data_IF_594457630017
#
_entry.id   IF_594457630017
#
_cell.length_a   1.000
_cell.length_b   1.000
_cell.length_c   1.000
_cell.angle_alpha   90.00
_cell.angle_beta   90.00
_cell.angle_gamma   90.00
#
_symmetry.space_group_name_H-M   'P 1'
#
loop_
_entity.id
_entity.type
_entity.pdbx_description
1 polymer ?
#
# COMPACT_ATOMS: atom_id res chain seq x y z
N UNK A 1 -19.48 27.48 4.80
CA UNK A 1 -18.29 27.40 5.17
C UNK A 1 -18.12 25.79 4.95
N UNK A 2 -16.93 26.05 4.30
CA UNK A 2 -16.20 25.03 3.50
C UNK A 2 -14.90 24.61 4.94
N UNK A 3 -15.33 22.87 5.32
CA UNK A 3 -14.28 22.64 6.68
C UNK A 3 -13.50 22.19 5.86
N UNK A 4 -12.36 22.82 5.82
CA UNK A 4 -10.90 22.45 5.22
C UNK A 4 -10.54 21.29 6.07
N UNK A 5 -11.01 19.75 5.35
CA UNK A 5 -10.56 18.44 6.24
C UNK A 5 -9.42 18.23 6.24
N UNK A 6 -8.82 18.53 7.65
CA UNK A 6 -7.34 18.63 7.75
C UNK A 6 -7.12 17.13 6.74
N UNK A 7 -5.81 17.50 5.95
CA UNK A 7 -4.96 16.05 5.49
C UNK A 7 -4.85 15.12 6.85
N UNK A 8 -5.09 13.80 6.10
CA UNK A 8 -5.36 12.73 7.48
C UNK A 8 -3.99 12.25 7.10
N UNK A 9 -3.29 12.19 8.34
CA UNK A 9 -1.91 11.80 8.50
C UNK A 9 -2.42 9.70 8.20
N UNK A 10 -1.00 9.14 7.36
CA UNK A 10 -1.07 7.95 7.64
C UNK A 10 0.01 7.64 8.96
N UNK A 11 -1.31 6.62 9.54
CA UNK A 11 -1.08 6.61 11.18
C UNK A 11 -0.42 5.22 10.94
N UNK A 12 -0.02 4.67 12.10
CA UNK A 12 -0.28 2.85 12.58
C UNK A 12 -1.20 2.21 12.17
N UNK A 13 -2.39 2.95 12.90
CA UNK A 13 -3.82 2.57 12.65
C UNK A 13 -4.10 1.93 11.24
N UNK A 14 -4.11 2.73 10.13
CA UNK A 14 -3.67 2.76 8.46
C UNK A 14 -2.99 2.06 8.25
N UNK A 15 -1.79 2.11 8.40
CA UNK A 15 -0.48 0.89 7.82
C UNK A 15 -1.13 -0.68 8.46
N UNK A 16 -1.49 -0.90 10.22
CA UNK A 16 -1.52 -2.16 10.12
C UNK A 16 -3.22 -2.62 9.68
N UNK A 17 -4.54 -1.56 9.33
CA UNK A 17 -5.43 -2.08 8.50
C UNK A 17 -4.84 -2.27 7.04
N UNK A 18 -4.20 -1.50 6.40
CA UNK A 18 -3.22 -2.18 5.15
C UNK A 18 -2.89 -3.60 5.19
N UNK A 19 -2.03 -4.05 6.45
CA UNK A 19 -1.78 -5.11 6.78
C UNK A 19 -2.52 -6.35 6.80
N UNK A 20 -4.03 -6.01 7.50
CA UNK A 20 -4.86 -6.74 7.88
C UNK A 20 -5.74 -7.31 7.00
N UNK A 21 -6.06 -6.17 5.94
CA UNK A 21 -7.12 -6.47 4.78
C UNK A 21 -6.29 -6.83 3.71
N UNK A 22 -4.57 -6.48 3.46
CA UNK A 22 -3.95 -7.61 2.22
C UNK A 22 -3.84 -9.01 2.89
N UNK A 23 -3.40 -9.31 4.06
CA UNK A 23 -3.47 -10.55 4.60
C UNK A 23 -4.86 -11.90 4.40
N UNK A 24 -5.97 -10.86 4.43
CA UNK A 24 -7.16 -11.45 5.00
C UNK A 24 -7.77 -12.09 3.51
N UNK A 25 -7.25 -10.96 2.28
CA UNK A 25 -7.82 -11.22 0.98
C UNK A 25 -6.50 -11.83 -0.06
N UNK A 26 -5.39 -11.91 0.44
CA UNK A 26 -3.94 -12.69 -0.37
C UNK A 26 -3.81 -13.88 -0.13
N UNK A 27 -3.04 -14.20 -0.50
CA UNK A 27 -2.25 -15.74 0.37
C UNK A 27 -1.76 -15.72 1.05
N UNK A 28 -0.89 -14.40 1.31
CA UNK A 28 0.30 -13.60 2.20
C UNK A 28 -0.41 -13.57 3.79
N UNK A 29 0.38 -14.53 4.50
CA UNK A 29 0.53 -14.29 6.17
C UNK A 29 0.53 -12.52 6.46
N UNK A 30 0.12 -12.65 7.76
CA UNK A 30 0.45 -11.50 8.25
C UNK A 30 2.19 -10.81 8.55
N UNK A 31 2.90 -12.39 8.70
CA UNK A 31 4.55 -12.03 8.93
C UNK A 31 4.95 -12.03 7.61
N UNK A 32 4.57 -12.37 6.60
CA UNK A 32 4.85 -11.77 5.21
C UNK A 32 4.98 -10.02 4.60
N UNK A 33 4.30 -9.23 5.92
CA UNK A 33 3.86 -8.23 5.22
C UNK A 33 4.89 -7.22 6.54
N UNK A 34 5.32 -6.51 5.78
CA UNK A 34 5.76 -4.93 6.98
C UNK A 34 5.44 -3.60 6.18
N UNK A 35 5.75 -2.76 6.92
CA UNK A 35 5.20 -1.71 6.75
C UNK A 35 6.56 -0.33 7.13
N UNK A 36 6.98 0.84 6.49
CA UNK A 36 6.93 1.88 7.20
C UNK A 36 6.36 3.12 6.77
N UNK A 37 6.26 3.85 8.09
CA UNK A 37 5.89 5.20 7.60
C UNK A 37 6.58 5.77 7.81
N UNK A 38 6.43 7.47 6.46
CA UNK A 38 7.63 8.12 6.03
C UNK A 38 7.45 9.11 5.72
N UNK A 39 8.37 10.46 5.52
CA UNK A 39 7.93 11.50 4.86
C UNK A 39 7.03 12.49 6.12
N UNK A 40 6.83 12.36 7.19
CA UNK A 40 6.30 13.04 8.61
C UNK A 40 4.96 12.62 8.54
N UNK A 41 4.62 11.07 8.38
CA UNK A 41 3.45 10.95 8.11
C UNK A 41 2.56 11.04 6.90
N UNK A 42 3.04 11.20 5.69
CA UNK A 42 2.42 11.90 4.83
C UNK A 42 2.78 9.97 3.52
N UNK A 43 3.11 8.78 3.74
CA UNK A 43 3.36 8.27 3.31
C UNK A 43 3.55 6.95 3.82
N UNK A 44 3.27 5.83 3.11
CA UNK A 44 3.71 4.58 3.76
C UNK A 44 4.35 3.73 2.95
N UNK A 45 5.04 2.66 3.35
CA UNK A 45 5.70 2.02 1.96
C UNK A 45 5.29 0.56 3.01
N UNK A 46 4.75 -0.16 1.97
CA UNK A 46 4.30 -2.13 2.23
C UNK A 46 5.21 -2.72 1.27
N UNK A 47 5.99 -3.76 2.24
CA UNK A 47 6.33 -4.69 1.70
C UNK A 47 5.97 -5.99 1.69
N UNK A 48 5.22 -6.71 1.10
CA UNK A 48 5.32 -8.65 0.80
C UNK A 48 6.21 -9.17 0.55
N UNK A 49 6.20 -10.02 1.03
CA UNK A 49 7.06 -10.96 0.95
C UNK A 49 6.83 -12.12 0.27
N UNK A 50 7.41 -12.45 -0.72
CA UNK A 50 6.28 -13.45 -1.57
C UNK A 50 7.60 -15.03 -1.34
N UNK A 51 7.94 -14.96 -1.02
CA UNK A 51 8.81 -16.12 -0.29
C UNK A 51 8.19 -17.43 -0.25
N UNK A 52 7.92 -18.99 -0.75
CA UNK A 52 7.19 -20.18 -0.01
C UNK A 52 6.15 -19.17 -0.52
N UNK A 53 5.40 -18.92 -1.18
CA UNK A 53 4.31 -18.74 -1.46
C UNK A 53 4.11 -19.49 -3.62
N UNK A 54 3.37 -19.79 -3.62
CA UNK A 54 3.24 -20.57 -4.98
C UNK A 54 2.70 -19.63 -6.27
N UNK A 55 3.27 -18.92 -6.71
CA UNK A 55 2.26 -18.32 -8.05
C UNK A 55 1.58 -16.96 -7.53
N UNK A 56 2.18 -15.76 -7.41
CA UNK A 56 1.18 -14.51 -6.79
C UNK A 56 1.00 -14.27 -8.18
N UNK A 57 -0.09 -14.56 -9.19
CA UNK A 57 -0.08 -13.97 -10.34
C UNK A 57 -0.41 -12.58 -10.51
N UNK A 58 -0.26 -11.44 -11.63
CA UNK A 58 0.09 -9.87 -11.76
C UNK A 58 -1.30 -9.53 -11.08
N UNK A 59 -2.08 -10.05 -11.25
CA UNK A 59 -3.54 -9.87 -11.33
C UNK A 59 -3.91 -9.74 -9.24
N UNK A 60 -3.31 -10.38 -8.80
CA UNK A 60 -3.24 -10.80 -7.37
C UNK A 60 -2.63 -9.55 -6.58
N UNK A 61 -1.44 -8.95 -7.75
CA UNK A 61 -0.44 -7.72 -6.87
C UNK A 61 -1.75 -6.28 -7.52
N UNK A 62 -2.24 -6.83 -8.48
CA UNK A 62 -2.90 -5.49 -8.62
C UNK A 62 -3.97 -5.31 -7.74
N UNK A 63 -4.58 -6.35 -7.37
CA UNK A 63 -6.11 -6.47 -6.09
C UNK A 63 -5.39 -5.98 -5.14
N UNK A 64 -4.38 -6.13 -4.45
CA UNK A 64 -3.54 -5.56 -3.50
C UNK A 64 -3.09 -3.96 -3.60
N UNK A 65 -2.96 -3.89 -4.36
CA UNK A 65 -2.66 -2.64 -4.90
C UNK A 65 -3.51 -1.29 -4.79
N UNK A 66 -5.20 -2.25 -5.44
CA UNK A 66 -6.36 -1.10 -5.31
C UNK A 66 -7.35 -1.62 -3.45
N UNK A 67 -6.53 -2.58 -3.15
CA UNK A 67 -7.03 -2.50 -1.59
C UNK A 67 -6.34 -1.13 -0.50
N UNK A 68 -5.02 -1.27 -0.67
CA UNK A 68 -4.31 0.28 -0.50
C UNK A 68 -4.73 0.90 -0.79
N UNK A 69 -4.58 1.66 -2.30
CA UNK A 69 -5.52 2.62 -2.55
C UNK A 69 -7.10 3.05 -1.87
N UNK A 70 -7.46 2.05 -1.50
CA UNK A 70 -8.79 2.10 -0.88
C UNK A 70 -8.97 2.59 0.63
N UNK A 71 -7.57 2.59 1.18
CA UNK A 71 -7.35 2.32 2.75
C UNK A 71 -6.73 3.85 3.00
N UNK A 72 -5.54 4.11 2.30
CA UNK A 72 -4.33 4.95 2.08
C UNK A 72 -5.56 6.62 2.36
N UNK A 73 -5.00 7.74 3.36
CA UNK A 73 -5.75 8.70 2.48
C UNK A 73 -4.95 9.33 1.16
N UNK A 74 -5.75 10.11 0.66
CA UNK A 74 -5.25 10.10 -0.63
C UNK A 74 -4.85 12.18 -0.95
N UNK A 75 -4.06 12.67 -1.35
CA UNK A 75 -2.95 13.43 -1.14
C UNK A 75 -3.26 14.11 -2.78
N UNK A 76 -3.19 15.71 -2.65
CA UNK A 76 -3.14 16.58 -4.22
C UNK A 76 -1.72 16.75 -4.79
N UNK A 77 -1.44 16.31 -5.63
CA UNK A 77 -0.19 15.95 -6.67
C UNK A 77 1.08 15.57 -5.73
N UNK A 78 0.86 14.47 -4.83
CA UNK A 78 1.87 13.71 -4.10
C UNK A 78 1.07 12.23 -3.96
N UNK A 79 2.30 11.14 -4.14
CA UNK A 79 1.76 9.83 -3.94
C UNK A 79 1.76 9.58 -2.16
N UNK A 80 0.99 8.84 -1.68
CA UNK A 80 0.67 8.30 -0.24
C UNK A 80 1.13 7.04 0.10
N UNK A 81 1.18 6.22 -0.82
CA UNK A 81 1.39 5.13 -0.61
C UNK A 81 2.15 4.06 -2.15
N UNK A 82 3.14 3.15 -1.22
CA UNK A 82 4.07 2.25 -2.12
C UNK A 82 3.74 0.60 -1.63
N UNK A 83 3.34 -0.37 -2.67
CA UNK A 83 3.70 -1.69 -2.08
C UNK A 83 4.82 -2.02 -3.13
N UNK A 84 5.61 -2.76 -2.34
CA UNK A 84 7.09 -3.48 -2.87
C UNK A 84 6.68 -4.87 -2.57
N UNK A 85 6.71 -5.53 -4.04
CA UNK A 85 6.28 -7.18 -3.64
C UNK A 85 7.84 -7.79 -4.17
N UNK A 86 8.41 -8.63 -3.16
CA UNK A 86 9.94 -9.03 -2.59
C UNK A 86 10.18 -10.68 -3.04
N UNK A 87 11.11 -11.05 -3.60
CA UNK A 87 11.28 -12.84 -3.83
C UNK A 87 12.71 -12.73 -3.50
N UNK A 88 13.15 -13.52 -2.98
CA UNK A 88 14.98 -13.75 -2.44
C UNK A 88 15.06 -12.65 -1.65
N UNK A 89 14.62 -11.84 -0.62
CA UNK A 89 14.78 -10.38 -0.56
C UNK A 89 14.77 -9.18 -1.50
N UNK A 90 14.49 -9.36 -2.80
CA UNK A 90 15.00 -8.74 -3.90
C UNK A 90 13.07 -8.02 -4.57
N UNK A 91 13.12 -6.63 -4.69
CA UNK A 91 11.79 -6.41 -5.30
C UNK A 91 11.52 -6.65 -6.50
N UNK A 92 10.72 -7.31 -7.07
CA UNK A 92 10.50 -7.82 -8.39
C UNK A 92 9.34 -7.24 -8.94
N UNK A 93 8.59 -6.73 -7.96
CA UNK A 93 7.23 -6.14 -8.66
C UNK A 93 6.73 -4.68 -7.97
N UNK A 94 6.27 -3.55 -8.26
CA UNK A 94 5.88 -2.30 -7.23
C UNK A 94 4.57 -2.02 -7.65
N UNK A 95 4.26 -1.38 -6.50
CA UNK A 95 2.95 -0.37 -7.46
C UNK A 95 2.64 0.79 -5.92
N UNK A 96 2.32 2.02 -6.88
CA UNK A 96 2.46 2.88 -5.91
C UNK A 96 0.98 3.76 -6.20
N UNK A 97 0.45 4.80 -5.49
CA UNK A 97 -0.46 5.85 -5.57
C UNK A 97 -0.96 6.81 -4.26
N UNK A 98 -2.39 7.24 -5.20
CA UNK A 98 -2.39 8.00 -3.86
C UNK A 98 -2.53 9.40 -3.92
N UNK A 99 -2.01 9.82 -4.67
CA UNK A 99 -2.51 11.09 -6.03
C UNK A 99 -3.75 11.90 -6.52
N UNK A 100 -4.31 12.32 -5.92
CA UNK A 100 -6.04 13.13 -6.49
C UNK A 100 -5.35 13.85 -7.62
N UNK A 101 -4.32 13.74 -8.23
CA UNK A 101 -4.32 14.48 -9.58
C UNK A 101 -4.13 12.94 -10.78
N UNK A 102 -3.94 12.42 -9.72
CA UNK A 102 -2.99 11.39 -11.38
C UNK A 102 -3.81 9.81 -10.34
N UNK A 103 -5.33 9.69 -10.52
CA UNK A 103 -5.54 8.75 -9.24
C UNK A 103 -5.45 7.24 -9.71
N UNK A 104 -5.45 7.34 -11.39
CA UNK A 104 -4.52 6.01 -11.74
C UNK A 104 -3.59 5.38 -11.76
N UNK A 105 -2.33 6.80 -11.48
CA UNK A 105 -1.00 6.33 -11.34
C UNK A 105 -0.76 5.14 -10.76
N UNK A 106 0.40 4.31 -10.93
CA UNK A 106 0.91 3.14 -10.44
C UNK A 106 0.07 1.78 -10.54
N UNK A 107 -0.89 1.52 -10.80
CA UNK A 107 -2.01 1.16 -11.08
C UNK A 107 -1.90 -0.44 -12.32
#
# INVERSE_FOLDING_TARGET
>A
MIVARGLQMVDNEIAQNCVSEIAKHSPFGKEGISFEIQDDFQFVLLSVVTDGVSDVSPLDRKRIAALVDGIVPKRSGEYSWMVNFTLNGKIFDSYFGGDLLSPDSGL
#
